data_IF_833008172643
#
_entry.id   IF_833008172643
#
_cell.length_a   1.000
_cell.length_b   1.000
_cell.length_c   1.000
_cell.angle_alpha   90.00
_cell.angle_beta   90.00
_cell.angle_gamma   90.00
#
_symmetry.space_group_name_H-M   'P 1'
#
loop_
_entity.id
_entity.type
_entity.pdbx_description
1 polymer ?
#
# COMPACT_ATOMS: atom_id res chain seq x y z
N UNK A 1 -8.29 37.76 -46.85
CA UNK A 1 -6.91 37.97 -46.28
C UNK A 1 -7.59 36.88 -44.55
N UNK A 2 -7.06 35.83 -44.66
CA UNK A 2 -6.27 35.45 -43.63
C UNK A 2 -6.58 35.54 -41.97
N UNK A 3 -6.94 34.97 -40.96
CA UNK A 3 -5.95 33.94 -40.55
C UNK A 3 -6.51 32.76 -39.63
N UNK A 4 -5.83 31.91 -40.00
CA UNK A 4 -6.15 30.57 -38.77
C UNK A 4 -5.34 30.11 -37.81
N UNK A 5 -5.27 30.64 -36.42
CA UNK A 5 -4.06 30.32 -35.30
C UNK A 5 -4.01 29.39 -34.96
N UNK A 6 -4.06 27.87 -35.72
CA UNK A 6 -3.36 26.82 -35.25
C UNK A 6 -2.36 26.77 -33.92
N UNK A 7 -2.79 26.44 -32.78
CA UNK A 7 -2.48 26.56 -31.44
C UNK A 7 -1.44 25.21 -31.20
N UNK A 8 -0.12 25.37 -31.68
CA UNK A 8 0.99 24.14 -31.59
C UNK A 8 1.76 24.52 -30.00
N UNK A 9 1.14 23.65 -29.10
CA UNK A 9 1.27 23.98 -27.48
C UNK A 9 1.38 22.57 -26.85
N UNK A 10 0.56 21.69 -27.13
CA UNK A 10 0.09 20.45 -26.52
C UNK A 10 1.02 19.38 -26.50
N UNK A 11 2.42 19.31 -27.43
CA UNK A 11 3.44 18.29 -27.93
C UNK A 11 4.44 18.05 -26.70
N UNK A 12 4.75 18.93 -26.05
CA UNK A 12 5.94 18.82 -25.08
C UNK A 12 6.03 18.43 -23.68
N UNK A 13 5.00 18.31 -23.36
CA UNK A 13 4.24 17.76 -21.96
C UNK A 13 4.14 16.50 -22.27
N UNK A 14 3.82 15.66 -23.04
CA UNK A 14 3.67 14.43 -23.29
C UNK A 14 5.04 13.75 -23.36
N UNK A 15 6.19 14.29 -23.68
CA UNK A 15 8.07 13.44 -24.06
C UNK A 15 8.30 13.30 -22.35
N UNK A 16 8.34 14.32 -21.72
CA UNK A 16 8.87 14.25 -20.16
C UNK A 16 8.36 13.35 -19.35
N UNK A 17 6.87 12.93 -19.15
CA UNK A 17 6.37 11.87 -18.13
C UNK A 17 6.76 10.84 -18.94
N UNK A 18 6.98 10.53 -19.96
CA UNK A 18 7.64 8.94 -20.59
C UNK A 18 8.52 7.85 -19.61
N UNK A 19 9.95 8.87 -19.42
CA UNK A 19 10.95 8.17 -18.69
C UNK A 19 10.26 7.99 -17.05
N UNK A 20 9.54 8.74 -16.17
CA UNK A 20 8.89 8.02 -15.19
C UNK A 20 8.36 7.03 -14.66
N UNK A 21 8.17 5.94 -16.12
CA UNK A 21 7.64 4.72 -16.41
C UNK A 21 8.68 3.81 -16.25
N UNK A 22 9.73 4.07 -17.33
CA UNK A 22 10.68 2.97 -17.47
C UNK A 22 12.07 3.04 -16.04
N UNK A 23 12.15 3.61 -14.94
CA UNK A 23 12.83 3.23 -13.95
C UNK A 23 12.26 2.52 -13.19
N UNK A 24 10.52 1.92 -12.96
CA UNK A 24 10.63 0.74 -12.61
C UNK A 24 10.74 -0.45 -11.82
N UNK A 25 11.87 -0.32 -12.42
CA UNK A 25 13.00 -2.01 -12.03
C UNK A 25 13.85 -1.81 -10.72
N UNK A 26 14.32 -0.01 -10.33
CA UNK A 26 15.12 0.44 -9.40
C UNK A 26 14.92 -0.77 -7.99
N UNK A 27 15.63 -1.29 -7.42
CA UNK A 27 15.46 -2.25 -6.41
C UNK A 27 14.84 -1.37 -5.12
N UNK A 28 13.70 -1.88 -4.69
CA UNK A 28 12.83 -1.11 -3.64
C UNK A 28 13.60 -1.50 -2.41
N UNK A 29 14.56 -0.86 -1.87
CA UNK A 29 15.49 -1.13 -0.96
C UNK A 29 14.27 -0.92 0.31
N UNK A 30 14.13 -2.11 1.12
CA UNK A 30 13.29 -1.96 2.57
C UNK A 30 12.13 -1.41 2.54
N UNK A 31 10.95 -2.65 1.69
CA UNK A 31 9.55 -2.42 1.67
C UNK A 31 9.08 -2.61 3.24
N UNK A 32 8.47 -1.75 3.89
CA UNK A 32 8.07 -1.65 5.27
C UNK A 32 7.00 -2.31 5.73
N UNK A 33 6.26 -2.37 4.47
CA UNK A 33 4.75 -3.10 4.42
C UNK A 33 3.77 -2.41 3.20
N UNK A 34 2.63 -3.42 3.43
CA UNK A 34 2.01 -3.50 2.07
C UNK A 34 0.42 -3.00 2.07
N UNK A 35 0.35 -1.96 1.72
CA UNK A 35 -0.61 -0.79 1.38
C UNK A 35 -1.89 -1.34 0.80
N UNK A 36 -1.90 -2.05 -0.12
CA UNK A 36 -3.27 -2.76 -0.82
C UNK A 36 -2.95 -3.35 -2.21
N UNK A 37 -3.54 -3.85 -2.70
CA UNK A 37 -3.19 -4.86 -4.49
C UNK A 37 -4.44 -3.68 -5.42
N UNK A 38 -4.05 -3.76 -6.11
CA UNK A 38 -4.90 -3.32 -7.34
C UNK A 38 -4.83 -4.09 -8.64
N UNK A 39 -6.01 -4.00 -8.74
CA UNK A 39 -5.96 -4.36 -10.39
C UNK A 39 -6.23 -3.77 -11.44
N UNK A 40 -5.35 -3.97 -12.25
CA UNK A 40 -4.93 -2.83 -13.66
C UNK A 40 -5.43 -3.30 -14.79
N UNK A 41 -5.83 -2.95 -16.05
CA UNK A 41 -5.86 -4.04 -17.50
C UNK A 41 -4.07 -5.21 -17.66
N UNK A 42 -3.18 -4.44 -16.95
CA UNK A 42 -2.20 -4.89 -17.08
C UNK A 42 -1.75 -6.28 -16.56
N UNK A 43 -2.71 -6.38 -15.45
CA UNK A 43 -2.32 -7.66 -14.49
C UNK A 43 -2.28 -6.70 -13.04
N UNK A 44 -1.95 -7.78 -11.66
CA UNK A 44 -1.74 -6.66 -10.45
C UNK A 44 -0.57 -5.56 -10.00
N UNK A 45 -1.12 -5.24 -9.08
CA UNK A 45 -0.50 -3.86 -8.63
C UNK A 45 -0.05 -4.02 -7.31
N UNK A 46 0.94 -4.10 -6.53
CA UNK A 46 1.42 -3.68 -4.74
C UNK A 46 1.37 -2.21 -5.11
N UNK A 47 0.67 -1.85 -3.51
CA UNK A 47 1.21 -0.21 -3.34
C UNK A 47 2.17 -0.73 -1.80
N UNK A 48 2.95 -0.51 -1.96
CA UNK A 48 4.00 -0.52 -1.03
C UNK A 48 4.02 0.31 -0.39
N UNK A 49 4.60 0.18 1.08
CA UNK A 49 4.75 1.06 2.07
C UNK A 49 6.69 1.15 1.97
N UNK A 50 7.62 1.99 1.40
CA UNK A 50 8.92 2.01 1.08
C UNK A 50 9.65 3.01 2.31
N UNK A 51 8.76 3.75 3.13
CA UNK A 51 9.50 4.70 4.18
C UNK A 51 8.27 5.35 5.26
N UNK A 52 8.69 5.26 6.15
CA UNK A 52 7.71 6.14 7.28
C UNK A 52 8.39 6.21 8.59
N UNK A 53 7.93 7.59 9.29
CA UNK A 53 8.41 8.16 10.28
C UNK A 53 7.69 7.42 12.08
N UNK A 54 8.24 7.93 12.79
CA UNK A 54 7.32 7.46 14.14
C UNK A 54 7.03 9.13 14.26
N UNK A 55 5.46 8.74 14.62
CA UNK A 55 4.57 10.51 15.06
C UNK A 55 4.70 10.11 16.71
N UNK A 56 3.91 9.10 16.95
CA UNK A 56 4.24 8.65 18.10
C UNK A 56 4.68 7.41 18.78
N UNK A 57 5.56 7.36 19.81
CA UNK A 57 5.96 6.55 20.95
C UNK A 57 4.87 6.16 22.20
N UNK A 58 3.90 4.97 22.36
CA UNK A 58 3.35 4.77 23.24
C UNK A 58 4.25 4.68 24.84
N UNK A 59 3.15 4.55 25.59
CA UNK A 59 4.37 4.10 26.91
C UNK A 59 4.47 2.87 26.91
N UNK A 60 6.20 3.00 27.58
CA UNK A 60 7.11 1.94 27.59
C UNK A 60 6.43 0.68 28.85
N UNK A 61 6.32 -0.42 28.80
CA UNK A 61 6.18 -1.58 30.14
C UNK A 61 7.25 -2.18 30.07
N UNK A 62 7.64 -1.37 31.30
CA UNK A 62 9.14 -2.19 31.83
C UNK A 62 8.70 -3.46 32.78
N UNK A 63 9.12 -4.65 31.36
CA UNK A 63 8.84 -5.98 31.95
C UNK A 63 10.15 -6.20 33.19
N UNK A 64 10.09 -5.87 34.22
CA UNK A 64 10.82 -6.24 35.59
C UNK A 64 10.89 -7.68 35.88
N UNK A 65 11.16 -8.37 34.79
CA UNK A 65 11.40 -9.61 34.62
C UNK A 65 13.00 -9.97 34.06
N UNK A 66 13.68 -9.54 34.41
CA UNK A 66 15.46 -10.49 33.62
C UNK A 66 16.15 -9.68 32.69
N UNK A 67 15.29 -8.83 31.87
CA UNK A 67 16.44 -9.35 30.28
C UNK A 67 16.11 -7.02 29.57
N UNK A 68 15.92 -6.16 30.42
CA UNK A 68 16.26 -5.07 29.76
C UNK A 68 15.51 -5.03 28.67
N UNK A 69 14.45 -5.15 27.83
CA UNK A 69 13.87 -4.83 26.20
C UNK A 69 12.94 -4.14 27.11
N UNK A 70 12.92 -2.77 27.06
CA UNK A 70 11.32 -2.08 27.38
C UNK A 70 10.53 -2.30 26.14
N UNK A 71 9.28 -2.81 26.53
CA UNK A 71 8.74 -3.25 25.50
C UNK A 71 7.71 -2.05 25.33
N UNK A 72 7.47 -1.58 23.74
CA UNK A 72 7.00 0.06 23.27
C UNK A 72 5.40 -0.96 23.15
N UNK A 73 4.23 -0.03 23.84
CA UNK A 73 2.99 -0.63 23.82
C UNK A 73 2.50 -0.45 22.41
N UNK A 74 2.68 0.84 21.44
CA UNK A 74 2.17 1.63 20.82
C UNK A 74 3.13 2.10 19.49
N UNK A 75 3.41 2.19 18.94
CA UNK A 75 4.17 3.17 17.85
C UNK A 75 3.33 2.83 16.75
N UNK A 76 3.01 4.60 16.31
CA UNK A 76 2.44 5.07 15.28
C UNK A 76 3.33 5.55 14.22
N UNK A 77 3.23 5.20 13.10
CA UNK A 77 4.39 5.73 12.18
C UNK A 77 3.19 6.26 11.29
N UNK A 78 3.85 7.15 10.86
CA UNK A 78 3.52 8.11 9.45
C UNK A 78 3.70 7.44 8.43
N UNK A 79 3.18 7.30 6.92
CA UNK A 79 3.87 6.76 5.71
C UNK A 79 4.36 8.24 4.78
N UNK A 80 5.65 7.89 4.97
CA UNK A 80 6.22 9.36 3.94
C UNK A 80 6.67 8.75 2.54
N UNK A 81 6.75 7.74 2.24
CA UNK A 81 6.91 7.69 1.05
C UNK A 81 5.67 5.90 1.17
N UNK A 82 5.72 5.78 -0.43
CA UNK A 82 4.78 4.34 -1.15
C UNK A 82 5.04 4.41 -2.62
N UNK A 83 5.67 3.13 -2.68
CA UNK A 83 5.54 2.77 -4.30
C UNK A 83 4.95 1.60 -5.04
N UNK A 84 4.02 1.91 -6.46
CA UNK A 84 3.85 0.89 -6.61
C UNK A 84 4.27 0.04 -7.77
N UNK A 85 4.16 -1.43 -7.28
CA UNK A 85 4.83 -2.48 -8.05
C UNK A 85 4.17 -3.32 -8.87
N UNK A 86 4.66 -3.53 -9.96
CA UNK A 86 3.69 -4.68 -10.85
C UNK A 86 4.03 -6.07 -9.80
N UNK A 87 3.12 -6.45 -9.12
CA UNK A 87 3.00 -7.99 -9.30
C UNK A 87 3.89 -8.97 -10.64
N UNK A 88 4.79 -9.78 -10.17
CA UNK A 88 4.99 -10.59 -11.72
C UNK A 88 4.33 -12.00 -11.91
N UNK A 89 3.11 -11.99 -12.72
CA UNK A 89 2.93 -13.17 -12.48
C UNK A 89 3.25 -14.55 -12.52
N UNK A 90 3.37 -15.51 -11.69
CA UNK A 90 4.18 -16.66 -11.52
C UNK A 90 4.00 -17.81 -12.44
N UNK A 91 3.39 -17.49 -13.77
CA UNK A 91 3.49 -18.29 -14.56
C UNK A 91 4.97 -17.95 -15.59
N UNK A 92 5.54 -17.22 -15.55
CA UNK A 92 6.83 -17.02 -16.74
C UNK A 92 6.21 -16.37 -17.63
N UNK A 93 5.56 -15.97 -18.08
CA UNK A 93 5.23 -14.96 -19.28
C UNK A 93 4.95 -13.65 -19.20
N UNK A 94 6.07 -13.00 -18.14
CA UNK A 94 6.38 -11.37 -18.01
C UNK A 94 6.25 -10.83 -19.21
N UNK A 95 6.93 -10.92 -20.23
CA UNK A 95 6.70 -9.91 -21.34
C UNK A 95 5.66 -10.18 -22.10
N UNK A 96 4.71 -11.07 -22.23
CA UNK A 96 3.82 -11.69 -23.37
C UNK A 96 2.34 -10.74 -23.09
N UNK A 97 2.01 -10.78 -22.16
CA UNK A 97 0.69 -9.84 -21.84
C UNK A 97 0.94 -7.98 -21.56
N UNK A 98 1.89 -7.62 -21.36
CA UNK A 98 1.48 -6.06 -21.48
C UNK A 98 1.68 -5.70 -23.19
N UNK A 99 2.39 -6.84 -24.04
CA UNK A 99 2.30 -6.55 -25.51
C UNK A 99 0.80 -6.90 -26.25
N UNK A 100 -0.36 -7.07 -25.49
CA UNK A 100 -1.64 -7.40 -25.88
C UNK A 100 -2.54 -6.31 -25.52
N UNK A 101 -2.10 -5.48 -24.49
CA UNK A 101 -2.73 -4.00 -24.52
C UNK A 101 -2.64 -3.48 -25.72
N UNK A 102 -4.00 -2.70 -26.25
CA UNK A 102 -4.23 -1.76 -26.96
C UNK A 102 -3.95 -0.78 -26.45
N UNK A 103 -3.12 0.18 -27.78
CA UNK A 103 -2.68 1.71 -27.43
C UNK A 103 -3.76 2.62 -26.36
N UNK A 104 -5.03 2.12 -26.49
CA UNK A 104 -6.02 2.96 -26.03
C UNK A 104 -6.10 2.57 -24.39
N UNK A 105 -6.22 1.01 -24.28
CA UNK A 105 -5.79 0.51 -22.76
C UNK A 105 -4.34 1.05 -21.92
N UNK A 106 -3.31 0.85 -22.63
CA UNK A 106 -2.27 1.81 -22.59
C UNK A 106 -1.98 2.92 -21.76
N UNK A 107 -2.78 3.95 -22.68
CA UNK A 107 -3.23 5.22 -22.03
C UNK A 107 -4.00 5.62 -20.81
N UNK A 108 -5.45 4.41 -20.72
CA UNK A 108 -6.38 4.32 -19.90
C UNK A 108 -5.51 4.02 -18.33
N UNK A 109 -4.70 2.97 -18.80
CA UNK A 109 -3.44 2.54 -17.23
C UNK A 109 -2.72 3.20 -16.84
N UNK A 110 -1.76 4.09 -17.79
CA UNK A 110 -1.23 5.00 -17.15
C UNK A 110 -1.70 5.98 -16.84
N UNK A 111 -3.05 6.59 -17.12
CA UNK A 111 -3.68 7.66 -16.46
C UNK A 111 -4.72 7.37 -15.20
N UNK A 112 -4.62 5.85 -15.07
CA UNK A 112 -5.36 5.45 -13.70
C UNK A 112 -4.38 5.19 -12.60
N UNK A 113 -2.90 4.62 -12.94
CA UNK A 113 -1.93 4.60 -12.21
C UNK A 113 -1.18 6.08 -11.68
N UNK A 114 -1.40 7.33 -12.75
CA UNK A 114 -1.26 8.59 -12.31
C UNK A 114 -2.68 8.96 -11.04
N UNK A 115 -3.58 8.53 -11.64
CA UNK A 115 -4.86 9.08 -10.45
C UNK A 115 -4.40 8.46 -9.35
N UNK A 116 -4.00 6.91 -9.27
CA UNK A 116 -3.53 6.16 -7.87
C UNK A 116 -2.40 6.84 -7.07
N UNK A 117 -1.42 7.40 -7.99
CA UNK A 117 -0.33 8.09 -7.35
C UNK A 117 -0.99 9.13 -6.65
N UNK A 118 -1.34 10.15 -7.32
CA UNK A 118 -1.59 11.53 -6.73
C UNK A 118 -2.94 11.06 -5.64
N UNK A 119 -3.99 10.25 -5.42
CA UNK A 119 -4.46 9.84 -4.32
C UNK A 119 -3.81 9.24 -2.98
N UNK A 120 -2.79 8.23 -3.42
CA UNK A 120 -1.74 8.13 -2.77
C UNK A 120 -0.81 9.29 -1.72
N UNK A 121 -0.82 10.32 -2.86
CA UNK A 121 0.23 11.06 -2.48
C UNK A 121 -0.28 12.43 -1.63
N UNK A 122 -1.82 12.61 -1.83
CA UNK A 122 -3.14 13.39 -1.07
C UNK A 122 -3.38 13.41 0.08
N UNK A 123 -3.35 12.02 0.86
CA UNK A 123 -3.28 11.90 1.76
C UNK A 123 -2.36 11.29 2.97
N UNK A 124 -2.26 11.60 4.04
CA UNK A 124 -1.61 11.44 5.59
C UNK A 124 -1.82 9.83 5.65
N UNK A 125 -1.12 8.77 5.83
CA UNK A 125 -1.67 7.15 6.29
C UNK A 125 -1.02 7.41 7.48
N UNK A 126 -1.01 6.56 8.53
CA UNK A 126 -0.83 6.14 9.96
C UNK A 126 -1.04 4.67 9.78
N UNK A 127 0.07 3.65 10.64
CA UNK A 127 -0.12 2.23 10.46
C UNK A 127 0.38 2.13 12.32
N UNK A 128 0.14 1.14 12.69
CA UNK A 128 0.99 0.39 13.92
C UNK A 128 1.91 -0.60 13.56
N UNK A 129 2.57 -0.31 14.01
CA UNK A 129 3.79 -1.45 14.13
C UNK A 129 4.16 -2.26 14.95
N UNK A 130 3.86 -3.08 14.79
CA UNK A 130 3.62 -4.42 16.17
C UNK A 130 4.83 -5.32 16.25
N UNK A 131 6.04 -5.14 16.83
CA UNK A 131 7.15 -5.67 16.51
C UNK A 131 7.14 -6.72 17.70
N UNK A 132 5.54 -7.48 17.95
CA UNK A 132 5.44 -9.10 18.80
C UNK A 132 5.25 -8.69 19.75
N UNK A 133 4.34 -7.42 20.73
CA UNK A 133 3.97 -7.18 21.97
C UNK A 133 2.28 -7.16 21.69
N UNK A 134 1.92 -8.57 22.18
CA UNK A 134 0.67 -8.99 21.57
C UNK A 134 -0.61 -8.37 22.34
N UNK A 135 -0.57 -6.99 22.65
CA UNK A 135 -1.91 -6.10 23.46
C UNK A 135 -2.88 -4.79 22.97
N UNK A 136 -2.24 -4.40 21.61
CA UNK A 136 -2.51 -3.62 21.14
C UNK A 136 -3.17 -3.17 19.64
N UNK A 137 -3.85 -3.64 19.11
CA UNK A 137 -3.77 -4.28 17.59
C UNK A 137 -4.48 -3.35 16.42
N UNK A 138 -5.24 -2.37 16.83
CA UNK A 138 -6.24 -2.11 16.50
C UNK A 138 -6.67 -0.24 16.85
N UNK A 139 -6.35 0.86 16.07
CA UNK A 139 -6.68 2.04 16.10
C UNK A 139 -7.63 2.69 15.70
N UNK A 140 -8.46 1.84 14.56
CA UNK A 140 -9.36 2.05 13.89
C UNK A 140 -10.61 2.04 14.89
N UNK A 141 -10.26 1.59 16.05
CA UNK A 141 -11.60 2.14 17.39
C UNK A 141 -10.32 2.68 18.73
N UNK A 142 -11.39 4.00 19.44
CA UNK A 142 -10.91 4.72 20.52
C UNK A 142 -10.32 3.46 21.64
N UNK A 143 -9.41 3.93 22.05
CA UNK A 143 -8.38 3.44 23.28
C UNK A 143 -9.47 2.76 24.13
N UNK A 144 -10.46 3.40 24.06
CA UNK A 144 -11.91 3.10 25.16
C UNK A 144 -12.11 1.71 25.09
N UNK A 145 -12.66 1.47 23.27
CA UNK A 145 -12.95 0.17 23.06
C UNK A 145 -11.65 -0.45 22.79
N UNK A 146 -10.96 -0.50 22.51
CA UNK A 146 -9.45 -1.73 23.11
C UNK A 146 -9.29 -1.77 23.80
N UNK A 147 -9.79 -1.05 24.94
CA UNK A 147 -9.20 -1.67 26.80
C UNK A 147 -10.63 -2.11 27.17
N UNK A 148 -11.50 -1.84 26.40
CA UNK A 148 -13.00 -1.85 27.01
C UNK A 148 -13.44 -3.66 27.40
N UNK A 149 -13.42 -4.25 26.29
CA UNK A 149 -14.41 -5.17 25.84
C UNK A 149 -13.58 -6.26 24.79
N UNK A 150 -13.50 -7.46 25.07
CA UNK A 150 -13.69 -8.57 24.42
C UNK A 150 -13.57 -8.49 22.51
N UNK A 151 -13.17 -7.37 21.87
CA UNK A 151 -12.44 -7.77 20.61
C UNK A 151 -11.94 -8.50 20.40
N UNK A 152 -11.85 -9.86 19.45
CA UNK A 152 -11.23 -10.94 19.10
C UNK A 152 -10.27 -10.08 18.39
N UNK A 153 -8.97 -10.47 18.17
CA UNK A 153 -7.89 -9.89 17.68
C UNK A 153 -8.11 -9.28 16.37
N UNK A 154 -9.18 -9.16 15.63
CA UNK A 154 -9.20 -9.48 14.13
C UNK A 154 -10.58 -8.31 13.69
N UNK A 155 -10.78 -7.56 14.31
CA UNK A 155 -11.89 -6.63 13.50
C UNK A 155 -11.70 -5.20 13.41
N UNK A 156 -10.72 -4.54 12.75
CA UNK A 156 -10.46 -3.46 12.45
C UNK A 156 -12.34 -2.50 11.98
N UNK A 157 -12.50 -1.62 12.68
CA UNK A 157 -13.26 -0.85 12.36
C UNK A 157 -13.68 -0.50 11.05
N UNK A 158 -14.51 -0.70 10.73
CA UNK A 158 -14.58 -0.97 8.97
C UNK A 158 -14.79 0.67 8.34
N UNK A 159 -15.09 1.49 8.95
CA UNK A 159 -15.55 3.12 9.02
C UNK A 159 -13.68 3.72 8.57
N UNK A 160 -12.58 3.10 9.65
CA UNK A 160 -11.68 3.57 9.12
C UNK A 160 -10.61 2.73 8.76
N UNK A 161 -10.56 1.49 8.26
CA UNK A 161 -9.75 0.33 7.34
C UNK A 161 -10.21 0.65 5.76
N UNK A 162 -8.86 1.69 5.49
CA UNK A 162 -9.33 2.83 4.47
C UNK A 162 -8.69 1.62 3.22
N UNK A 163 -8.08 0.13 3.64
CA UNK A 163 -7.47 -0.81 2.70
C UNK A 163 -7.95 -2.04 2.62
N UNK A 164 -9.32 -2.04 3.55
CA UNK A 164 -10.11 -3.24 3.80
C UNK A 164 -10.19 -3.58 2.44
N UNK A 165 -11.05 -3.05 1.70
CA UNK A 165 -11.41 -3.71 0.23
C UNK A 165 -10.03 -4.09 -0.34
N UNK A 166 -9.13 -3.28 -0.26
CA UNK A 166 -7.60 -3.91 -1.71
C UNK A 166 -7.67 -4.82 -0.82
N UNK A 167 -7.83 -5.52 0.67
CA UNK A 167 -6.61 -6.32 1.10
C UNK A 167 -7.54 -7.46 1.56
N UNK A 168 -8.92 -7.27 0.75
CA UNK A 168 -10.02 -8.53 1.26
C UNK A 168 -9.72 -9.86 0.25
N UNK A 169 -9.22 -9.66 -0.79
CA UNK A 169 -8.87 -10.65 -1.43
C UNK A 169 -7.71 -11.40 -1.09
N UNK A 170 -6.50 -10.69 -0.19
CA UNK A 170 -5.40 -11.49 -0.01
C UNK A 170 -6.23 -12.13 1.70
N UNK A 171 -6.42 -11.23 2.26
CA UNK A 171 -6.86 -12.11 3.77
C UNK A 171 -7.87 -13.67 3.23
N UNK A 172 -8.74 -13.16 2.42
CA UNK A 172 -9.22 -14.62 2.15
C UNK A 172 -8.41 -15.50 1.28
N UNK A 173 -7.31 -15.67 1.18
CA UNK A 173 -6.53 -16.55 0.74
C UNK A 173 -5.35 -16.71 1.60
N UNK A 174 -5.03 -15.89 2.39
CA UNK A 174 -4.55 -16.42 3.86
C UNK A 174 -5.42 -17.38 4.52
N UNK A 175 -6.55 -16.94 4.89
CA UNK A 175 -7.26 -17.77 5.31
C UNK A 175 -7.83 -19.30 5.14
N UNK A 176 -7.79 -19.30 3.84
CA UNK A 176 -7.93 -20.27 2.86
C UNK A 176 -6.45 -20.97 3.07
N UNK A 177 -4.84 -20.41 3.34
CA UNK A 177 -3.96 -21.33 3.55
C UNK A 177 -3.70 -21.70 4.67
N UNK A 178 -3.97 -21.21 6.15
CA UNK A 178 -3.88 -21.89 7.49
C UNK A 178 -5.34 -22.99 7.70
N UNK A 179 -6.38 -23.05 6.54
CA UNK A 179 -7.31 -23.95 6.93
C UNK A 179 -6.53 -25.47 6.38
N UNK A 180 -5.34 -25.22 5.11
CA UNK A 180 -5.12 -25.98 4.68
C UNK A 180 -3.91 -26.72 5.48
N UNK A 181 -3.27 -26.19 6.16
CA UNK A 181 -2.32 -26.42 7.15
C UNK A 181 -2.54 -27.03 8.23
N UNK A 182 -3.81 -27.23 8.39
CA UNK A 182 -4.35 -28.09 9.86
C UNK A 182 -4.80 -29.21 9.19
N UNK A 183 -5.15 -29.43 7.99
CA UNK A 183 -5.77 -31.06 7.74
C UNK A 183 -4.26 -31.36 7.41
#
# INVERSE_FOLDING_TARGET
SHRLHVRLGEKEEEEEEEEDYASSAASVDGIEGLFGIYTLPSGLYAACITGSELTYEGPRLNNGRNNGTDVILVEIRRVTSMEILRIPDVGGAEETELRLLSAAERKEERRQVRLLRSALRSHDFYYFRNDGGRLLTDVTHTLQRSLGLAAGPERSEPRFDWNAALLASLREALDKKDKRNLE
#
